data_IF_664380465045
#
_entry.id   IF_664380465045
#
_cell.length_a   1.000
_cell.length_b   1.000
_cell.length_c   1.000
_cell.angle_alpha   90.00
_cell.angle_beta   90.00
_cell.angle_gamma   90.00
#
_symmetry.space_group_name_H-M   'P 1'
#
loop_
_entity.id
_entity.type
_entity.pdbx_description
1 polymer ?
#
# COMPACT_ATOMS: atom_id res chain seq x y z
N UNK A 1 10.02 12.20 -7.72
CA UNK A 1 9.16 12.78 -6.52
C UNK A 1 8.90 11.47 -5.25
N UNK A 2 9.35 11.14 -4.10
CA UNK A 2 9.59 10.09 -3.37
C UNK A 2 8.17 10.31 -2.68
N UNK A 3 7.45 9.06 -3.37
CA UNK A 3 5.82 8.29 -2.42
C UNK A 3 5.99 8.31 -1.05
N UNK A 4 4.93 8.60 -0.47
CA UNK A 4 5.10 7.82 1.01
C UNK A 4 3.62 6.93 0.89
N UNK A 5 4.56 5.57 1.51
CA UNK A 5 3.87 4.70 1.96
C UNK A 5 3.26 4.69 2.95
N UNK A 6 2.34 3.35 3.55
CA UNK A 6 1.14 3.32 2.33
C UNK A 6 0.60 4.02 0.98
N UNK A 7 0.73 3.67 -0.04
CA UNK A 7 -0.07 4.67 -1.43
C UNK A 7 -2.01 4.01 -1.19
N UNK A 8 -2.75 4.67 -0.72
CA UNK A 8 -4.03 4.70 -0.11
C UNK A 8 -4.63 5.15 -1.30
N UNK A 9 -5.45 3.97 -2.19
CA UNK A 9 -6.25 4.02 -3.44
C UNK A 9 -7.56 4.06 -2.93
N UNK A 10 -8.74 5.05 -3.61
CA UNK A 10 -10.07 4.47 -4.11
C UNK A 10 -9.66 3.70 -5.46
N UNK A 11 -11.14 3.10 -4.82
CA UNK A 11 -11.00 1.84 -5.94
C UNK A 11 -12.66 2.09 -6.71
N UNK A 12 -12.77 2.00 -7.91
CA UNK A 12 -14.28 2.23 -8.15
C UNK A 12 -14.52 1.90 -9.20
N UNK A 13 -15.74 1.02 -9.84
CA UNK A 13 -15.69 0.41 -11.18
C UNK A 13 -16.77 1.57 -11.96
N UNK A 14 -16.57 1.13 -12.95
CA UNK A 14 -17.17 1.92 -14.41
C UNK A 14 -18.23 1.25 -15.16
N UNK A 15 -19.74 1.24 -15.19
CA UNK A 15 -20.38 0.40 -15.70
C UNK A 15 -19.90 -0.22 -17.15
N UNK A 16 -19.53 -1.47 -17.34
CA UNK A 16 -19.46 -1.79 -18.52
C UNK A 16 -18.04 -1.92 -18.89
N UNK A 17 -16.98 -1.90 -17.92
CA UNK A 17 -15.44 -2.05 -17.56
C UNK A 17 -15.41 -3.60 -16.66
N UNK A 18 -14.58 -4.25 -16.65
CA UNK A 18 -14.31 -5.35 -15.75
C UNK A 18 -13.57 -4.95 -14.71
N UNK A 19 -12.26 -4.09 -15.51
CA UNK A 19 -10.88 -3.38 -14.88
C UNK A 19 -11.41 -2.44 -13.76
N UNK A 20 -11.40 -2.68 -12.18
CA UNK A 20 -11.52 -1.58 -11.47
C UNK A 20 -10.22 -0.60 -11.75
N UNK A 21 -11.00 0.96 -11.49
CA UNK A 21 -10.29 2.10 -11.62
C UNK A 21 -9.47 2.44 -10.57
N UNK A 22 -8.48 3.27 -10.36
CA UNK A 22 -7.56 3.26 -9.20
C UNK A 22 -7.42 4.65 -8.74
N UNK A 23 -7.78 5.31 -7.89
CA UNK A 23 -7.41 7.05 -7.96
C UNK A 23 -6.81 7.21 -6.48
N UNK A 24 -5.57 7.84 -6.53
CA UNK A 24 -4.82 8.41 -5.14
C UNK A 24 -5.46 8.74 -4.07
N UNK A 25 -6.54 8.09 -3.29
CA UNK A 25 -7.03 8.54 -1.73
C UNK A 25 -6.05 9.32 -1.07
N UNK A 26 -6.51 10.35 -0.16
CA UNK A 26 -5.51 11.07 0.89
C UNK A 26 -6.80 10.34 2.12
N UNK A 27 -6.05 9.25 2.82
CA UNK A 27 -6.22 8.57 3.94
C UNK A 27 -5.69 9.60 5.40
N UNK A 28 -6.89 9.55 6.33
CA UNK A 28 -7.01 10.40 7.26
C UNK A 28 -5.92 9.87 8.26
N UNK A 29 -4.89 10.73 9.36
CA UNK A 29 -3.85 10.68 9.61
C UNK A 29 -4.23 9.35 10.55
N UNK A 30 -4.79 9.40 11.43
CA UNK A 30 -5.49 8.83 11.93
C UNK A 30 -5.55 7.36 11.52
N UNK A 31 -5.92 6.43 10.47
CA UNK A 31 -6.51 5.41 9.80
C UNK A 31 -5.20 4.88 9.22
N UNK A 32 -4.27 5.86 8.76
CA UNK A 32 -3.00 5.41 8.73
C UNK A 32 -1.96 5.39 9.48
N UNK A 33 -2.04 5.48 10.82
CA UNK A 33 -1.54 5.27 12.26
C UNK A 33 -2.14 3.63 12.44
N UNK A 34 -3.33 3.67 12.56
CA UNK A 34 -3.86 2.09 12.39
C UNK A 34 -3.52 0.86 11.96
N UNK A 35 -3.29 1.12 10.13
CA UNK A 35 -2.96 0.79 9.45
C UNK A 35 -0.96 0.17 9.93
N UNK A 36 -0.67 1.10 9.99
CA UNK A 36 1.05 1.18 10.34
C UNK A 36 1.17 0.08 11.57
N UNK A 37 0.68 0.26 12.18
CA UNK A 37 0.37 -0.75 13.44
C UNK A 37 -0.22 -2.10 13.32
N UNK A 38 -1.12 -2.23 12.49
CA UNK A 38 -1.02 -3.14 11.82
C UNK A 38 -0.07 -4.16 11.24
N UNK A 39 0.16 -3.22 10.07
CA UNK A 39 1.58 -4.15 9.35
C UNK A 39 2.30 -4.51 10.51
N UNK A 40 3.15 -3.68 11.38
CA UNK A 40 3.46 -4.29 12.66
C UNK A 40 3.70 -5.09 13.40
N UNK A 41 2.36 -5.31 13.94
CA UNK A 41 1.57 -6.34 14.49
C UNK A 41 1.86 -7.80 13.57
N UNK A 42 1.51 -7.48 12.85
CA UNK A 42 1.51 -8.73 11.43
C UNK A 42 2.65 -8.80 10.96
N UNK A 43 3.96 -8.57 11.21
CA UNK A 43 5.00 -8.32 10.57
C UNK A 43 5.11 -8.70 8.97
N UNK A 44 3.99 -7.68 8.70
CA UNK A 44 4.12 -8.17 7.02
C UNK A 44 4.51 -6.50 6.30
N UNK A 45 5.51 -6.82 5.59
CA UNK A 45 6.43 -5.55 5.23
C UNK A 45 5.60 -5.18 3.73
N UNK A 46 4.39 -6.08 3.65
CA UNK A 46 3.54 -5.82 2.17
C UNK A 46 2.17 -6.27 2.35
N UNK A 47 1.57 -5.90 1.86
CA UNK A 47 0.12 -6.24 2.10
C UNK A 47 -0.92 -5.25 1.21
N UNK A 48 -1.95 -6.12 0.19
CA UNK A 48 -3.44 -4.91 0.46
C UNK A 48 -4.00 -5.02 1.71
N UNK A 49 -4.58 -3.68 1.91
CA UNK A 49 -5.51 -4.06 3.06
C UNK A 49 -6.57 -2.91 2.65
N UNK A 50 -7.84 -3.86 2.89
CA UNK A 50 -9.40 -3.40 1.94
C UNK A 50 -10.03 -2.38 3.01
N UNK A 51 -10.60 -1.26 2.66
CA UNK A 51 -11.40 -0.28 3.55
C UNK A 51 -12.60 0.01 2.81
N UNK A 52 -14.09 -0.24 3.60
CA UNK A 52 -14.80 -0.41 3.48
C UNK A 52 -15.45 1.44 3.75
N UNK A 53 -16.06 2.08 3.00
CA UNK A 53 -16.68 3.29 3.63
C UNK A 53 -18.36 3.32 4.26
N UNK A 54 -18.55 3.38 5.30
CA UNK A 54 -20.12 3.39 5.32
C UNK A 54 -20.81 4.51 5.43
N UNK A 55 -22.44 4.50 5.27
CA UNK A 55 -23.35 5.82 4.97
C UNK A 55 -22.55 6.99 6.45
N UNK A 56 -22.02 6.99 6.68
CA UNK A 56 -21.33 8.09 7.90
C UNK A 56 -20.05 8.54 7.53
N UNK A 57 -19.72 7.97 6.32
CA UNK A 57 -17.92 8.11 6.19
C UNK A 57 -16.55 7.58 6.72
N UNK A 58 -17.39 6.56 8.03
CA UNK A 58 -16.55 5.86 8.78
C UNK A 58 -16.19 5.04 7.70
N UNK A 59 -14.32 5.18 8.30
CA UNK A 59 -13.34 3.80 7.66
C UNK A 59 -13.57 2.52 8.00
N UNK A 60 -14.47 1.26 7.40
CA UNK A 60 -14.75 0.25 8.04
C UNK A 60 -13.64 -0.93 7.45
N UNK A 61 -13.10 -1.76 7.98
CA UNK A 61 -11.92 -2.89 8.12
C UNK A 61 -12.56 -3.91 7.28
N UNK A 62 -12.04 -4.29 6.00
CA UNK A 62 -12.91 -5.62 5.32
C UNK A 62 -11.57 -6.58 5.13
N UNK A 63 -10.77 -6.55 4.86
CA UNK A 63 -9.49 -6.91 4.87
C UNK A 63 -8.47 -6.83 4.97
N UNK A 64 -7.12 -7.86 4.72
CA UNK A 64 -5.39 -8.06 4.54
C UNK A 64 -5.43 -9.30 3.85
N UNK A 65 -4.73 -9.04 2.85
CA UNK A 65 -4.24 -9.66 1.52
C UNK A 65 -2.73 -9.41 1.67
N UNK A 66 -1.36 -10.59 2.01
CA UNK A 66 -0.50 -10.33 1.76
C UNK A 66 -0.10 -10.91 0.73
N UNK A 67 -0.82 -11.43 0.17
CA UNK A 67 -0.27 -11.94 -1.34
C UNK A 67 -1.32 -11.60 -2.76
N UNK A 68 -2.10 -10.24 -2.58
CA UNK A 68 -2.82 -9.70 -3.59
C UNK A 68 -1.79 -9.29 -4.94
N UNK A 69 -2.55 -9.34 -5.57
CA UNK A 69 -1.78 -8.74 -7.29
C UNK A 69 -1.43 -6.93 -7.25
N UNK A 70 -0.54 -6.39 -7.55
CA UNK A 70 -0.51 -5.39 -7.53
C UNK A 70 -0.59 -4.91 -8.75
N UNK A 71 -0.36 -5.52 -9.46
CA UNK A 71 0.09 -5.29 -11.13
C UNK A 71 -1.04 -4.14 -11.85
N UNK A 72 -1.99 -4.26 -11.31
CA UNK A 72 -3.14 -2.99 -11.73
C UNK A 72 -3.16 -1.85 -11.45
N UNK A 73 -2.65 -1.70 -10.10
CA UNK A 73 -2.49 -0.58 -9.71
C UNK A 73 -1.36 0.10 -10.24
N UNK A 74 -0.14 -0.52 -10.29
CA UNK A 74 1.04 -0.15 -10.98
C UNK A 74 0.83 0.43 -11.83
N UNK A 75 -0.05 -0.58 -13.17
CA UNK A 75 -0.19 0.07 -13.92
C UNK A 75 -1.29 1.11 -14.58
N UNK A 76 -2.04 1.98 -13.58
CA UNK A 76 -2.87 2.55 -13.60
C UNK A 76 -2.43 3.61 -13.22
N UNK A 77 -1.54 3.67 -12.37
CA UNK A 77 -1.36 4.39 -11.01
C UNK A 77 0.34 5.32 -11.35
N UNK A 78 1.17 4.54 -12.06
CA UNK A 78 2.31 4.83 -12.38
C UNK A 78 3.33 4.67 -11.17
N UNK A 79 2.96 3.44 -9.98
CA UNK A 79 3.53 3.67 -9.10
C UNK A 79 4.48 2.35 -8.95
N UNK A 80 5.75 2.78 -8.92
CA UNK A 80 6.61 1.29 -9.56
C UNK A 80 6.49 0.46 -7.97
N UNK A 81 5.58 -0.05 -7.75
CA UNK A 81 5.70 -1.28 -6.52
C UNK A 81 6.54 -2.16 -6.67
N UNK A 82 6.70 -2.68 -7.86
CA UNK A 82 7.76 -3.57 -8.31
C UNK A 82 9.71 -3.19 -8.01
N UNK A 83 9.60 -1.97 -8.16
CA UNK A 83 11.16 -1.49 -7.96
C UNK A 83 11.25 -1.22 -6.38
N UNK A 84 9.87 -0.91 -5.62
CA UNK A 84 10.00 -0.57 -3.86
C UNK A 84 10.32 -2.40 -2.91
N UNK A 85 9.69 -3.32 -4.02
CA UNK A 85 9.79 -4.46 -3.37
C UNK A 85 11.00 -4.94 -4.09
N UNK A 86 11.66 -4.98 -4.61
CA UNK A 86 12.64 -4.97 -5.40
C UNK A 86 13.90 -4.19 -4.66
N UNK A 87 14.20 -3.17 -3.79
CA UNK A 87 14.63 -2.29 -3.25
C UNK A 87 14.78 -3.06 -1.68
N UNK A 88 13.46 -3.31 -1.34
CA UNK A 88 13.18 -3.97 0.05
C UNK A 88 14.15 -5.58 -0.29
N UNK A 89 13.95 -6.26 -0.97
CA UNK A 89 14.99 -7.55 -1.43
C UNK A 89 16.17 -7.26 -1.27
N UNK A 90 16.56 -6.05 -2.13
CA UNK A 90 18.52 -5.57 -2.18
C UNK A 90 18.90 -5.26 -0.89
N UNK A 91 18.28 -4.33 -0.02
CA UNK A 91 18.58 -3.50 1.08
C UNK A 91 18.43 -4.29 2.08
N UNK A 92 17.19 -5.68 1.94
CA UNK A 92 17.19 -6.84 2.91
C UNK A 92 17.80 -7.97 2.88
N UNK A 93 19.08 -7.58 3.31
CA UNK A 93 19.43 -8.66 4.35
C UNK A 93 21.04 -8.32 4.52
N UNK A 94 21.43 -8.06 5.73
CA UNK A 94 22.90 -8.30 6.90
C UNK A 94 22.17 -7.90 7.83
N UNK A 95 22.14 -8.95 8.67
CA UNK A 95 21.68 -8.69 10.03
C UNK A 95 21.59 -7.64 10.83
N UNK A 96 20.52 -7.23 11.23
CA UNK A 96 19.87 -6.20 12.13
C UNK A 96 18.98 -6.80 13.22
N UNK A 97 19.07 -6.56 14.74
CA UNK A 97 17.07 -6.66 14.87
C UNK A 97 16.55 -6.08 14.93
N UNK A 98 17.29 -4.79 14.22
CA UNK A 98 16.36 -3.35 13.79
C UNK A 98 15.98 -3.28 12.22
N UNK A 99 14.87 -3.66 11.70
CA UNK A 99 14.16 -3.83 10.28
C UNK A 99 14.05 -2.28 9.95
N UNK A 100 15.13 -1.98 9.02
CA UNK A 100 15.02 -0.93 8.71
C UNK A 100 13.82 -1.18 7.89
N UNK A 101 12.99 0.03 7.71
CA UNK A 101 12.26 0.92 6.67
C UNK A 101 12.97 1.24 5.71
N UNK A 102 13.28 1.03 4.56
CA UNK A 102 14.03 1.60 3.58
C UNK A 102 13.37 3.31 2.92
N UNK A 103 13.95 3.80 3.56
CA UNK A 103 13.64 5.01 2.78
C UNK A 103 14.30 5.22 1.30
N UNK A 104 12.97 5.17 0.60
CA UNK A 104 13.69 5.18 -0.65
C UNK A 104 14.08 6.18 -1.43
N UNK A 105 15.96 6.88 -1.16
CA UNK A 105 16.60 8.04 -1.88
C UNK A 105 16.78 7.19 -2.98
N UNK A 106 16.76 7.86 -4.40
CA UNK A 106 16.75 8.09 -5.63
C UNK A 106 18.28 7.86 -5.82
N UNK A 107 18.42 6.92 -6.35
CA UNK A 107 20.27 6.92 -6.90
C UNK A 107 19.94 7.62 -8.31
N UNK A 108 20.70 8.35 -8.17
CA UNK A 108 20.90 9.10 -9.92
C UNK A 108 21.23 8.70 -11.19
#
# INVERSE_FOLDING_TARGET
MVGSFPVPMEVFYQEGNEVPFFKKWDLPAEVLKKIHTLMRITGLLYSSIELGLDHQENYCFLGIDPVSSFLEIQEQTKISVTEILSELLFRGKIASPHSFWPTLTPHG
#
